data_IF_193464230378
#
_entry.id   IF_193464230378
#
_cell.length_a   1.000
_cell.length_b   1.000
_cell.length_c   1.000
_cell.angle_alpha   90.00
_cell.angle_beta   90.00
_cell.angle_gamma   90.00
#
_symmetry.space_group_name_H-M   'P 1'
#
loop_
_entity.id
_entity.type
_entity.pdbx_description
1 polymer ?
#
# COMPACT_ATOMS: atom_id res chain seq x y z
N UNK A 1 61.96 -17.24 -23.73
CA UNK A 1 62.50 -16.22 -22.99
C UNK A 1 61.49 -15.25 -23.35
N UNK A 2 60.04 -15.43 -22.85
CA UNK A 2 58.91 -14.24 -22.77
C UNK A 2 59.17 -13.34 -22.13
N UNK A 3 59.19 -12.40 -22.22
CA UNK A 3 59.62 -10.93 -21.68
C UNK A 3 58.37 -10.67 -21.25
N UNK A 4 57.91 -10.17 -19.68
CA UNK A 4 56.20 -9.89 -19.33
C UNK A 4 56.71 -8.26 -19.51
N UNK A 5 55.73 -8.09 -20.61
CA UNK A 5 55.80 -6.65 -20.33
C UNK A 5 54.74 -6.40 -19.53
N UNK A 6 55.37 -5.50 -18.32
CA UNK A 6 54.48 -4.92 -17.24
C UNK A 6 53.68 -3.75 -18.37
N UNK A 7 52.41 -3.83 -18.29
CA UNK A 7 51.52 -2.78 -18.96
C UNK A 7 51.58 -1.55 -17.94
N UNK A 8 53.00 -0.02 -18.26
CA UNK A 8 52.93 0.53 -17.29
C UNK A 8 51.02 0.90 -17.37
N UNK A 9 50.46 0.73 -16.02
CA UNK A 9 49.00 1.26 -15.85
C UNK A 9 49.76 2.60 -15.54
N UNK A 10 48.56 3.66 -16.13
CA UNK A 10 48.80 5.42 -16.08
C UNK A 10 48.25 5.34 -14.76
N UNK A 11 48.78 6.19 -13.90
CA UNK A 11 48.47 7.13 -12.73
C UNK A 11 46.97 7.50 -12.25
N UNK A 12 46.90 8.07 -14.00
CA UNK A 12 45.15 7.96 -14.20
C UNK A 12 44.14 7.16 -14.16
N UNK A 13 44.52 5.87 -14.60
CA UNK A 13 43.65 4.77 -14.85
C UNK A 13 43.27 4.19 -13.26
N UNK A 14 44.52 4.26 -12.50
CA UNK A 14 44.39 3.89 -11.18
C UNK A 14 43.65 4.84 -10.74
N UNK A 15 43.75 6.22 -10.94
CA UNK A 15 43.22 7.08 -9.66
C UNK A 15 41.43 6.92 -10.21
N UNK A 16 41.12 6.58 -11.29
CA UNK A 16 39.92 6.44 -12.15
C UNK A 16 39.26 5.04 -11.98
N UNK A 17 40.35 3.88 -11.41
CA UNK A 17 39.25 2.61 -11.17
C UNK A 17 39.03 2.94 -9.62
N UNK A 18 39.58 3.57 -9.12
CA UNK A 18 39.90 3.98 -7.54
C UNK A 18 38.22 4.56 -7.12
N UNK A 19 38.12 5.97 -7.84
CA UNK A 19 36.77 6.48 -7.91
C UNK A 19 35.56 5.87 -8.11
N UNK A 20 35.91 5.41 -9.81
CA UNK A 20 34.67 4.74 -10.36
C UNK A 20 34.10 3.64 -9.42
N UNK A 21 35.33 2.67 -8.64
CA UNK A 21 34.79 1.27 -8.24
C UNK A 21 33.48 1.62 -6.66
N UNK A 22 33.50 2.75 -6.01
CA UNK A 22 32.77 2.66 -5.13
C UNK A 22 31.60 3.30 -5.64
N UNK A 23 31.78 3.87 -6.54
CA UNK A 23 30.02 4.64 -7.23
C UNK A 23 29.51 3.91 -8.06
N UNK A 24 29.82 2.62 -8.80
CA UNK A 24 29.53 1.34 -9.05
C UNK A 24 29.04 0.68 -8.26
N UNK A 25 29.50 0.42 -6.97
CA UNK A 25 29.36 -0.13 -6.06
C UNK A 25 27.77 0.40 -5.07
N UNK A 26 27.77 2.03 -4.99
CA UNK A 26 26.74 2.49 -4.68
C UNK A 26 25.20 2.97 -5.15
N UNK A 27 25.77 2.30 -6.55
CA UNK A 27 24.51 2.74 -7.62
C UNK A 27 23.24 1.82 -7.36
N UNK A 28 23.69 0.39 -7.63
CA UNK A 28 22.77 -0.73 -7.02
C UNK A 28 22.12 -0.27 -5.47
N UNK A 29 22.62 -0.33 -5.42
CA UNK A 29 22.51 0.19 -3.69
C UNK A 29 21.31 1.27 -3.09
N UNK A 30 21.46 2.77 -4.53
CA UNK A 30 20.68 3.45 -4.13
C UNK A 30 19.68 3.21 -5.01
N UNK A 31 19.59 2.30 -5.66
CA UNK A 31 18.35 1.95 -6.59
C UNK A 31 17.62 1.29 -6.07
N UNK A 32 17.73 0.03 -5.07
CA UNK A 32 17.33 -0.39 -4.19
C UNK A 32 16.41 0.16 -3.30
N UNK A 33 17.70 1.40 -2.36
CA UNK A 33 16.83 1.98 -1.57
C UNK A 33 15.78 2.72 -1.92
N UNK A 34 15.97 3.34 -3.25
CA UNK A 34 14.70 4.05 -4.01
C UNK A 34 13.68 3.57 -4.08
N UNK A 35 13.64 2.03 -4.47
CA UNK A 35 12.71 1.35 -4.86
C UNK A 35 11.99 1.13 -3.37
N UNK A 36 12.64 0.31 -2.78
CA UNK A 36 11.85 0.57 -1.05
C UNK A 36 11.01 1.57 -0.79
N UNK A 37 11.59 3.13 -0.92
CA UNK A 37 11.13 4.20 -0.25
C UNK A 37 9.72 4.19 -1.16
N UNK A 38 9.59 4.21 -2.51
CA UNK A 38 8.54 4.35 -3.51
C UNK A 38 7.89 3.55 -3.14
N UNK A 39 8.13 2.47 -3.05
CA UNK A 39 6.93 1.66 -2.11
C UNK A 39 6.32 1.88 -1.16
N UNK A 40 6.68 2.58 -0.23
CA UNK A 40 6.67 3.23 1.13
C UNK A 40 5.46 3.96 0.94
N UNK A 41 5.95 5.20 0.26
CA UNK A 41 5.48 6.40 -0.04
C UNK A 41 4.11 6.48 -1.18
N UNK A 42 4.09 5.59 -1.94
CA UNK A 42 3.38 4.79 -2.29
C UNK A 42 2.04 4.65 -1.97
N UNK A 43 2.15 3.52 -0.68
CA UNK A 43 1.05 2.71 -0.40
C UNK A 43 0.53 4.18 1.12
N UNK A 44 0.94 4.60 1.87
CA UNK A 44 0.63 5.72 2.51
C UNK A 44 -0.61 6.40 2.21
N UNK A 45 -0.69 7.14 1.26
CA UNK A 45 -2.22 8.16 0.87
C UNK A 45 -3.15 7.09 0.61
N UNK A 46 -2.84 6.15 0.32
CA UNK A 46 -4.03 5.11 0.00
C UNK A 46 -4.92 4.66 1.42
N UNK A 47 -3.57 4.23 2.44
CA UNK A 47 -4.11 3.07 3.43
C UNK A 47 -4.64 4.55 4.33
N UNK A 48 -4.40 5.55 4.24
CA UNK A 48 -5.16 6.56 5.12
C UNK A 48 -6.15 6.64 5.01
N UNK A 49 -7.28 7.13 3.24
CA UNK A 49 -8.25 7.06 2.70
C UNK A 49 -8.79 6.01 3.14
N UNK A 50 -8.68 4.53 2.80
CA UNK A 50 -9.32 3.20 3.47
C UNK A 50 -9.46 3.33 5.22
N UNK A 51 -8.58 3.85 5.83
CA UNK A 51 -8.65 4.42 7.21
C UNK A 51 -10.13 5.17 7.31
N UNK A 52 -10.11 5.94 6.64
CA UNK A 52 -10.74 7.31 6.81
C UNK A 52 -12.43 6.72 6.08
N UNK A 53 -12.36 5.99 5.33
CA UNK A 53 -13.77 5.42 4.91
C UNK A 53 -14.26 4.17 5.73
N UNK A 54 -13.19 3.76 6.51
CA UNK A 54 -13.35 2.58 7.80
C UNK A 54 -14.65 3.23 8.96
N UNK A 55 -13.58 4.38 9.45
CA UNK A 55 -13.90 4.82 10.00
C UNK A 55 -15.70 6.02 9.90
N UNK A 56 -15.55 6.48 8.67
CA UNK A 56 -17.05 7.18 8.28
C UNK A 56 -18.14 6.09 7.85
N UNK A 57 -17.28 4.79 7.65
CA UNK A 57 -19.06 4.28 7.51
C UNK A 57 -19.25 3.29 8.93
N UNK A 58 -18.22 3.07 9.62
CA UNK A 58 -18.22 2.88 11.26
C UNK A 58 -18.94 3.57 11.86
N UNK A 59 -19.08 4.78 11.57
CA UNK A 59 -20.28 5.77 12.68
C UNK A 59 -21.95 5.55 11.65
N UNK A 60 -22.14 5.45 10.47
CA UNK A 60 -23.67 5.06 9.98
C UNK A 60 -23.97 3.67 10.42
N UNK A 61 -23.67 3.11 11.80
CA UNK A 61 -23.64 2.04 12.44
C UNK A 61 -24.47 2.55 13.49
N UNK A 62 -25.54 1.72 13.76
CA UNK A 62 -26.72 2.68 14.36
C UNK A 62 -27.33 1.53 15.16
N UNK A 63 -28.41 1.74 16.68
CA UNK A 63 -29.07 0.98 17.30
C UNK A 63 -30.26 1.78 17.03
N UNK A 64 -31.37 1.25 16.32
CA UNK A 64 -32.62 1.94 16.75
C UNK A 64 -33.96 0.70 17.22
N UNK A 65 -34.49 1.21 17.99
CA UNK A 65 -35.53 -0.11 18.58
C UNK A 65 -35.07 -0.92 19.05
N UNK A 66 -33.79 -1.23 19.30
CA UNK A 66 -32.92 -2.75 19.50
C UNK A 66 -32.07 -3.40 18.53
N UNK A 67 -32.45 -2.80 17.32
CA UNK A 67 -32.11 -3.31 16.28
C UNK A 67 -31.24 -2.71 15.81
N UNK A 68 -29.98 -3.57 15.48
CA UNK A 68 -28.89 -2.68 15.03
C UNK A 68 -29.05 -2.63 13.37
N UNK A 69 -28.89 -1.23 12.88
CA UNK A 69 -29.27 -0.67 11.27
C UNK A 69 -27.92 -0.10 11.11
N UNK A 70 -27.56 -0.55 9.39
CA UNK A 70 -26.96 0.46 8.92
C UNK A 70 -27.52 0.92 7.75
N UNK A 71 -27.46 2.24 7.22
CA UNK A 71 -27.90 3.40 6.55
C UNK A 71 -26.77 4.02 5.74
N UNK A 72 -26.41 3.75 4.37
CA UNK A 72 -25.14 4.38 3.89
C UNK A 72 -26.52 5.26 2.89
N UNK A 73 -26.07 6.54 2.90
CA UNK A 73 -27.00 7.56 2.37
C UNK A 73 -26.60 7.09 0.24
N UNK A 74 -27.16 6.72 -0.57
CA UNK A 74 -27.11 7.49 -1.71
C UNK A 74 -25.70 8.00 -2.34
N UNK A 75 -25.81 9.01 -2.02
CA UNK A 75 -24.37 9.67 -2.55
C UNK A 75 -23.18 9.29 -2.45
N UNK A 76 -23.41 8.90 -0.97
CA UNK A 76 -22.18 8.28 -0.07
C UNK A 76 -21.64 6.78 -0.87
N UNK A 77 -22.69 6.23 -1.26
CA UNK A 77 -22.53 4.89 -1.63
C UNK A 77 -21.29 5.07 -3.43
N UNK A 78 -22.47 6.11 -4.21
CA UNK A 78 -21.67 6.87 -5.56
C UNK A 78 -20.72 6.91 -5.19
N UNK A 79 -19.81 7.79 -3.97
CA UNK A 79 -18.66 8.59 -4.39
C UNK A 79 -17.72 7.34 -3.69
N UNK A 80 -18.13 5.94 -2.84
CA UNK A 80 -17.35 4.91 -2.65
C UNK A 80 -17.32 3.97 -4.10
N UNK A 81 -17.99 4.88 -5.03
CA UNK A 81 -18.19 3.73 -6.13
C UNK A 81 -17.52 4.46 -7.34
N UNK A 82 -17.20 5.80 -7.19
CA UNK A 82 -17.11 6.73 -8.26
C UNK A 82 -14.98 6.74 -8.46
N UNK A 83 -14.68 5.54 -8.18
CA UNK A 83 -13.18 5.70 -8.34
C UNK A 83 -12.72 4.77 -9.30
N UNK A 84 -12.87 5.34 -10.70
CA UNK A 84 -12.47 4.56 -12.31
C UNK A 84 -11.21 3.46 -11.88
N UNK A 85 -10.53 3.74 -11.21
CA UNK A 85 -9.29 2.84 -11.31
C UNK A 85 -9.23 1.70 -10.70
N UNK A 86 -9.83 2.00 -9.19
CA UNK A 86 -9.46 0.70 -8.06
C UNK A 86 -11.46 0.34 -7.47
N UNK A 87 -11.39 -0.74 -7.51
CA UNK A 87 -13.06 -0.85 -6.83
C UNK A 87 -12.50 -1.52 -5.28
N UNK A 88 -13.68 -0.13 -4.92
CA UNK A 88 -13.95 -0.20 -3.94
C UNK A 88 -14.99 -1.42 -3.50
N UNK A 89 -14.80 -1.94 -2.08
CA UNK A 89 -15.43 -3.19 -1.17
C UNK A 89 -16.00 -2.63 -0.34
N UNK A 90 -17.28 -3.00 0.50
CA UNK A 90 -17.35 -2.25 1.66
C UNK A 90 -18.26 -3.78 2.42
N UNK A 91 -18.62 -4.30 3.31
CA UNK A 91 -19.13 -5.06 4.33
C UNK A 91 -19.19 -4.46 6.01
N UNK A 92 -20.52 -4.49 6.15
CA UNK A 92 -20.65 -4.51 7.76
C UNK A 92 -21.70 -5.57 8.06
N UNK A 93 -21.26 -6.23 9.15
CA UNK A 93 -21.12 -7.76 9.76
C UNK A 93 -22.09 -6.74 10.93
N UNK A 94 -23.20 -6.99 11.61
CA UNK A 94 -23.96 -6.79 12.78
C UNK A 94 -23.52 -7.98 13.71
N UNK A 95 -23.95 -8.21 15.21
CA UNK A 95 -23.74 -9.10 16.24
C UNK A 95 -23.96 -10.63 15.32
N UNK A 96 -23.18 -11.17 15.57
CA UNK A 96 -23.10 -12.90 15.48
C UNK A 96 -22.60 -13.28 13.92
N UNK A 97 -22.11 -12.21 13.02
CA UNK A 97 -21.78 -12.13 12.03
C UNK A 97 -22.75 -11.90 10.82
N UNK A 98 -24.15 -11.20 11.58
CA UNK A 98 -24.91 -10.79 10.15
C UNK A 98 -24.48 -10.01 9.20
N UNK A 99 -25.12 -10.42 8.05
CA UNK A 99 -24.43 -9.17 6.80
C UNK A 99 -25.69 -8.16 6.70
N UNK A 100 -25.23 -6.60 7.17
CA UNK A 100 -26.81 -5.98 7.49
C UNK A 100 -26.29 -5.35 5.99
N UNK A 101 -24.96 -4.84 5.48
CA UNK A 101 -24.93 -3.99 4.21
C UNK A 101 -23.47 -4.47 3.61
N UNK A 102 -23.27 -4.60 2.09
CA UNK A 102 -22.23 -4.46 1.40
C UNK A 102 -21.91 -5.71 0.60
N UNK A 103 -20.50 -6.09 0.47
CA UNK A 103 -20.00 -7.54 -0.22
C UNK A 103 -19.88 -9.12 1.05
N UNK A 104 -20.62 -10.00 0.81
CA UNK A 104 -20.77 -10.88 1.32
C UNK A 104 -19.59 -11.67 1.62
N UNK A 105 -18.59 -11.98 0.44
CA UNK A 105 -17.76 -12.48 0.37
C UNK A 105 -16.10 -12.08 0.44
N UNK A 106 -15.93 -10.63 1.28
CA UNK A 106 -15.21 -10.15 1.53
C UNK A 106 -14.56 -10.77 2.61
N UNK A 107 -13.76 -11.15 3.32
CA UNK A 107 -12.62 -11.95 3.54
C UNK A 107 -12.80 -11.36 5.40
N UNK A 108 -13.47 -12.35 6.31
CA UNK A 108 -13.06 -11.78 7.68
C UNK A 108 -11.82 -11.27 8.32
N UNK A 109 -11.73 -10.75 9.25
CA UNK A 109 -10.11 -10.98 9.58
C UNK A 109 -9.96 -11.91 10.78
N UNK A 110 -8.50 -12.43 11.01
CA UNK A 110 -8.36 -13.54 11.56
C UNK A 110 -9.31 -13.42 12.99
N UNK A 111 -9.16 -14.65 13.59
CA UNK A 111 -10.07 -14.53 15.03
C UNK A 111 -8.72 -13.95 15.93
N UNK A 112 -7.70 -13.88 15.99
CA UNK A 112 -6.43 -13.54 16.67
C UNK A 112 -6.48 -12.24 16.95
N UNK A 113 -6.97 -11.75 15.53
CA UNK A 113 -6.78 -10.26 14.83
C UNK A 113 -7.98 -9.23 15.44
N UNK A 114 -8.44 -9.57 16.84
CA UNK A 114 -9.95 -8.65 17.16
C UNK A 114 -9.12 -7.14 17.59
N UNK A 115 -9.15 -6.36 16.95
CA UNK A 115 -8.49 -5.32 18.23
C UNK A 115 -9.06 -4.42 18.80
N UNK A 116 -8.52 -3.79 19.37
CA UNK A 116 -9.68 -2.39 20.79
C UNK A 116 -10.48 -2.21 19.85
N UNK A 117 -11.83 -1.63 20.74
CA UNK A 117 -13.36 -1.27 20.05
C UNK A 117 -12.78 0.27 19.17
N UNK A 118 -12.92 0.87 17.99
CA UNK A 118 -13.12 1.76 17.34
C UNK A 118 -11.05 1.82 16.47
N UNK A 119 -10.43 1.06 17.44
CA UNK A 119 -9.11 0.82 16.34
C UNK A 119 -9.41 0.65 14.92
N UNK A 120 -8.97 1.10 13.61
CA UNK A 120 -8.43 0.51 12.18
C UNK A 120 -7.48 -0.11 12.15
N UNK A 121 -7.44 -1.52 11.77
CA UNK A 121 -6.41 -2.60 11.07
C UNK A 121 -6.65 -2.68 9.87
N UNK A 122 -5.38 -2.59 9.56
CA UNK A 122 -5.29 -2.42 7.70
C UNK A 122 -4.21 -3.83 7.52
N UNK A 123 -4.75 -4.67 6.43
CA UNK A 123 -4.55 -5.99 6.32
C UNK A 123 -4.41 -6.20 4.78
N UNK A 124 -3.66 -7.21 4.34
CA UNK A 124 -3.78 -7.33 2.93
C UNK A 124 -4.60 -9.01 3.06
N UNK A 125 -5.50 -9.29 2.20
CA UNK A 125 -6.08 -10.58 1.37
C UNK A 125 -6.49 -10.71 0.20
N UNK A 126 -6.73 -11.78 -0.45
CA UNK A 126 -7.26 -11.93 -1.54
C UNK A 126 -8.63 -11.41 -1.91
N UNK A 127 -9.76 -11.50 -3.08
CA UNK A 127 -11.28 -11.06 -3.39
C UNK A 127 -11.15 -11.75 -4.48
N UNK A 128 -11.68 -13.12 -4.66
CA UNK A 128 -12.08 -13.63 -5.97
C UNK A 128 -10.80 -13.34 -6.86
N UNK A 129 -9.87 -13.93 -6.58
CA UNK A 129 -8.24 -13.63 -6.95
C UNK A 129 -7.57 -12.49 -7.32
N UNK A 130 -8.26 -11.55 -6.83
CA UNK A 130 -7.44 -10.56 -6.64
C UNK A 130 -6.74 -9.79 -5.55
N UNK A 131 -5.87 -9.37 -5.30
CA UNK A 131 -4.91 -8.44 -4.14
C UNK A 131 -5.87 -7.83 -4.46
N UNK A 132 -6.24 -7.34 -2.69
CA UNK A 132 -7.25 -6.14 -2.08
C UNK A 132 -6.44 -5.87 -0.48
N UNK A 133 -6.57 -4.59 -0.29
CA UNK A 133 -5.79 -4.25 1.06
C UNK A 133 -7.38 -3.74 1.69
N UNK A 134 -7.62 -3.91 2.74
CA UNK A 134 -8.61 -4.40 3.62
C UNK A 134 -8.08 -3.60 4.94
N UNK A 135 -9.19 -2.25 5.66
CA UNK A 135 -9.19 -2.11 6.47
C UNK A 135 -10.02 -2.10 7.69
N UNK A 136 -10.32 -2.65 8.36
CA UNK A 136 -11.44 -3.49 9.40
C UNK A 136 -11.75 -2.61 10.42
N UNK A 137 -12.55 -2.27 11.48
CA UNK A 137 -12.92 -1.47 12.54
C UNK A 137 -13.83 -2.38 13.36
N UNK A 138 -13.79 -2.78 14.50
CA UNK A 138 -14.99 -2.96 15.15
C UNK A 138 -15.31 -2.10 16.27
N UNK A 139 -16.76 -2.24 16.01
CA UNK A 139 -17.90 -0.92 16.51
C UNK A 139 -18.95 -1.34 17.68
N UNK A 140 -18.41 -1.14 19.31
CA UNK A 140 -18.96 -1.24 20.11
C UNK A 140 -20.83 -0.88 20.26
N UNK A 141 -21.52 -1.47 20.06
CA UNK A 141 -23.09 -1.45 20.07
C UNK A 141 -23.69 -1.42 21.45
N UNK A 142 -24.59 0.45 21.50
CA UNK A 142 -24.81 -0.14 22.90
C UNK A 142 -25.95 -0.72 22.93
N UNK A 143 -26.04 -1.94 23.57
CA UNK A 143 -27.11 -3.07 23.33
C UNK A 143 -26.75 -4.12 24.82
N UNK A 144 -27.75 -4.68 25.14
CA UNK A 144 -27.02 -5.57 26.26
C UNK A 144 -26.25 -6.58 26.15
N UNK A 145 -25.07 -6.52 27.19
CA UNK A 145 -24.12 -7.41 26.55
C UNK A 145 -22.93 -6.75 25.56
N UNK A 146 -23.15 -5.59 25.11
CA UNK A 146 -22.31 -4.99 24.70
C UNK A 146 -21.23 -5.51 23.16
N UNK A 147 -22.58 -6.31 22.44
CA UNK A 147 -21.99 -6.89 21.17
C UNK A 147 -21.38 -5.59 20.07
N UNK A 148 -20.52 -6.77 19.21
CA UNK A 148 -19.36 -5.77 18.12
C UNK A 148 -20.10 -6.09 16.72
N UNK A 149 -20.29 -5.23 16.16
CA UNK A 149 -20.49 -4.87 15.08
C UNK A 149 -19.27 -4.86 14.33
N UNK A 150 -18.60 -5.25 12.71
CA UNK A 150 -17.15 -5.03 12.01
C UNK A 150 -17.66 -4.41 10.57
N UNK A 151 -17.21 -3.52 10.79
CA UNK A 151 -17.28 -2.40 9.32
C UNK A 151 -15.49 -2.52 8.76
N UNK A 152 -15.97 -3.01 7.20
CA UNK A 152 -14.85 -2.89 6.68
C UNK A 152 -14.70 -2.90 5.14
N UNK A 153 -13.81 -2.11 4.94
CA UNK A 153 -13.94 -1.62 3.42
C UNK A 153 -12.35 -2.10 2.94
N UNK A 154 -12.75 -1.83 1.90
CA UNK A 154 -11.66 -2.88 0.77
C UNK A 154 -11.08 -2.06 -0.42
N UNK A 155 -10.17 -2.44 -1.41
CA UNK A 155 -9.97 -2.00 -2.52
C UNK A 155 -8.96 -2.64 -2.99
N UNK A 156 -9.09 -2.14 -4.10
CA UNK A 156 -7.71 -2.93 -4.97
C UNK A 156 -6.50 -2.56 -5.13
N UNK A 157 -5.45 -3.19 -5.25
CA UNK A 157 -4.23 -2.91 -5.45
C UNK A 157 -3.36 -1.70 -6.65
N UNK A 158 -4.34 -1.99 -7.68
CA UNK A 158 -4.06 -1.34 -9.20
C UNK A 158 -3.16 0.40 -8.99
N UNK A 159 -3.89 0.99 -8.65
CA UNK A 159 -3.38 2.26 -8.45
C UNK A 159 -1.91 2.41 -7.75
N UNK A 160 -1.98 1.63 -6.50
CA UNK A 160 -1.00 1.85 -5.95
C UNK A 160 0.09 1.59 -6.62
N UNK A 161 0.22 -0.10 -7.57
CA UNK A 161 0.59 -0.26 -8.31
C UNK A 161 1.79 0.42 -9.66
N UNK A 162 1.07 1.50 -10.10
CA UNK A 162 0.63 2.66 -10.86
C UNK A 162 1.78 3.51 -10.62
N UNK A 163 1.37 4.09 -9.25
CA UNK A 163 1.87 5.23 -8.96
C UNK A 163 3.36 4.70 -8.41
N UNK A 164 3.86 3.61 -7.50
CA UNK A 164 4.44 2.92 -7.38
C UNK A 164 5.77 3.17 -8.31
N UNK A 165 5.26 2.14 -9.57
CA UNK A 165 5.71 2.45 -11.00
C UNK A 165 6.20 3.70 -11.53
N UNK A 166 5.33 4.79 -11.48
CA UNK A 166 5.77 6.38 -12.08
C UNK A 166 6.36 6.69 -11.14
N UNK A 167 6.40 6.48 -10.01
CA UNK A 167 7.38 7.16 -8.55
C UNK A 167 8.72 6.21 -9.44
N UNK A 168 8.94 5.24 -9.26
CA UNK A 168 10.38 4.48 -10.02
C UNK A 168 10.90 4.60 -10.92
N UNK A 169 10.02 5.32 -12.49
CA UNK A 169 10.16 5.75 -13.56
C UNK A 169 10.72 7.24 -13.54
N UNK A 170 10.17 8.04 -12.57
CA UNK A 170 10.46 9.05 -12.46
C UNK A 170 12.06 9.41 -11.76
N UNK A 171 12.85 8.93 -10.73
CA UNK A 171 13.22 8.65 -10.08
C UNK A 171 14.62 7.95 -10.71
N UNK A 172 14.64 6.85 -11.21
CA UNK A 172 15.17 5.79 -12.03
C UNK A 172 15.80 6.16 -13.29
N UNK A 173 14.68 6.97 -13.94
CA UNK A 173 15.36 7.43 -15.85
C UNK A 173 16.23 7.92 -15.82
N UNK A 174 16.05 9.15 -15.14
CA UNK A 174 17.20 10.75 -14.80
C UNK A 174 18.51 9.76 -14.26
N UNK A 175 18.69 8.58 -13.46
CA UNK A 175 20.30 8.33 -13.11
C UNK A 175 20.60 7.23 -14.19
N UNK A 176 20.08 6.68 -15.15
CA UNK A 176 20.42 6.06 -15.88
C UNK A 176 21.08 6.84 -17.20
N UNK A 177 20.25 8.16 -16.91
CA UNK A 177 21.25 9.04 -18.34
C UNK A 177 22.29 9.50 -17.36
N UNK A 178 21.93 10.26 -15.99
CA UNK A 178 22.79 10.68 -15.55
C UNK A 178 24.76 10.39 -15.22
N UNK A 179 24.67 8.92 -15.04
CA UNK A 179 25.44 8.80 -14.41
C UNK A 179 26.35 7.81 -15.59
N UNK A 180 25.45 7.26 -16.91
CA UNK A 180 26.65 6.83 -18.18
C UNK A 180 27.39 8.54 -18.59
N UNK A 181 26.61 9.31 -18.70
CA UNK A 181 27.10 10.99 -19.08
C UNK A 181 28.10 11.31 -17.97
N UNK A 182 28.18 11.03 -16.77
CA UNK A 182 29.22 11.91 -15.98
C UNK A 182 30.16 10.74 -16.33
N UNK A 183 30.39 9.32 -16.17
CA UNK A 183 31.43 8.80 -16.71
C UNK A 183 32.11 9.01 -17.90
N UNK A 184 31.33 9.59 -18.71
CA UNK A 184 31.57 9.45 -20.40
C UNK A 184 32.46 11.14 -20.06
N UNK A 185 32.12 11.86 -19.08
CA UNK A 185 33.10 13.27 -19.19
C UNK A 185 33.95 13.46 -18.21
N UNK A 186 34.35 12.08 -17.39
CA UNK A 186 35.19 12.10 -16.72
C UNK A 186 36.36 10.86 -17.36
N UNK A 187 35.64 10.24 -18.87
CA UNK A 187 36.82 9.61 -19.69
C UNK A 187 37.12 10.30 -20.80
#
# INVERSE_FOLDING_TARGET
MKIFQREQRSLFGEILDWMLTPLLLLWPVSLALTWLVAQGLANKPFDRALEYNAQALAQLVSVQRGRVQFNLPQPASEILRADESDTVYYQVLGPGGRLLSGERDLPAPPEDDRPQTNEVRLRDAELRGVDIRVASIWVRLPLPGEPMALVQVAETREKRSVLATEIIKGVMLPQFVILPLAVLLVW
#
